data_IF_179956104708
#
_entry.id   IF_179956104708
#
_cell.length_a   1.000
_cell.length_b   1.000
_cell.length_c   1.000
_cell.angle_alpha   90.00
_cell.angle_beta   90.00
_cell.angle_gamma   90.00
#
_symmetry.space_group_name_H-M   'P 1'
#
loop_
_entity.id
_entity.type
_entity.pdbx_description
1 polymer ?
#
# COMPACT_ATOMS: atom_id res chain seq x y z
N UNK A 1 12.42 -6.37 -8.22
CA UNK A 1 13.31 -4.95 -8.07
C UNK A 1 12.39 -4.39 -7.28
N UNK A 2 13.03 -4.42 -6.02
CA UNK A 2 11.95 -3.71 -4.75
C UNK A 2 11.74 -1.91 -5.80
N UNK A 3 10.84 -1.21 -5.43
CA UNK A 3 10.79 0.18 -5.84
C UNK A 3 11.00 1.35 -5.17
N UNK A 4 12.32 1.45 -4.47
CA UNK A 4 13.28 2.26 -4.27
C UNK A 4 13.56 4.00 -4.46
N UNK A 5 12.46 3.82 -6.04
CA UNK A 5 12.61 5.45 -6.87
C UNK A 5 11.99 6.41 -5.98
N UNK A 6 11.31 6.27 -4.93
CA UNK A 6 10.53 7.41 -4.40
C UNK A 6 11.19 7.22 -2.68
N UNK A 7 12.07 6.94 -2.42
CA UNK A 7 12.66 7.16 -1.44
C UNK A 7 13.90 8.47 -1.60
N UNK A 8 13.96 8.95 -0.48
CA UNK A 8 14.85 10.11 -0.46
C UNK A 8 16.32 9.52 -0.36
N UNK A 9 16.92 10.23 -0.63
CA UNK A 9 18.45 9.96 -0.88
C UNK A 9 19.22 9.28 0.97
N UNK A 10 18.75 10.13 1.46
CA UNK A 10 19.03 10.03 2.99
C UNK A 10 17.78 9.24 3.73
N UNK A 11 18.02 8.01 3.24
CA UNK A 11 16.88 6.92 3.87
C UNK A 11 18.21 6.24 5.13
N UNK A 12 17.10 5.65 5.88
CA UNK A 12 17.37 4.69 6.79
C UNK A 12 18.91 3.31 6.23
N UNK A 13 19.75 2.97 6.72
CA UNK A 13 20.50 2.00 6.33
C UNK A 13 20.06 0.63 6.11
N UNK A 14 18.97 0.43 7.39
CA UNK A 14 17.90 -0.59 7.05
C UNK A 14 16.71 -0.14 6.55
N UNK A 15 16.24 -0.99 5.45
CA UNK A 15 14.88 -1.01 4.61
C UNK A 15 13.68 -1.88 5.04
N UNK A 16 12.32 -2.18 5.71
CA UNK A 16 12.02 -3.02 5.77
C UNK A 16 10.77 -3.01 4.28
N UNK A 17 11.20 -4.22 3.78
CA UNK A 17 9.96 -4.72 2.64
C UNK A 17 8.74 -5.11 3.20
N UNK A 18 7.85 -5.00 2.60
CA UNK A 18 6.15 -5.43 2.88
C UNK A 18 6.22 -6.65 1.18
N UNK A 19 6.01 -7.89 1.64
CA UNK A 19 5.70 -8.81 0.57
C UNK A 19 4.30 -8.99 0.76
N UNK A 20 3.44 -8.42 -0.70
CA UNK A 20 1.98 -9.81 -0.67
C UNK A 20 2.08 -10.43 -1.30
N UNK A 21 2.38 -11.65 -1.36
CA UNK A 21 2.53 -12.76 -1.88
C UNK A 21 3.63 -12.50 -3.63
N UNK A 22 2.94 -12.97 -4.83
CA UNK A 22 3.45 -12.38 -6.08
C UNK A 22 2.66 -10.97 -6.41
N UNK A 23 1.71 -10.45 -5.79
CA UNK A 23 1.47 -9.46 -6.05
C UNK A 23 1.78 -7.91 -6.34
N UNK A 24 2.67 -7.75 -4.96
CA UNK A 24 2.92 -6.64 -4.68
C UNK A 24 4.36 -6.51 -3.84
N UNK A 25 5.22 -5.74 -4.07
CA UNK A 25 6.48 -5.95 -2.92
C UNK A 25 6.70 -4.02 -2.65
N UNK A 26 6.73 -3.35 -1.32
CA UNK A 26 6.77 -2.21 -1.22
C UNK A 26 7.26 -1.79 0.11
N UNK A 27 8.42 -0.76 0.04
CA UNK A 27 8.75 -0.43 1.52
C UNK A 27 7.60 0.19 2.28
N UNK A 28 7.84 -0.37 3.59
CA UNK A 28 6.59 0.09 4.77
C UNK A 28 7.16 0.27 5.94
N UNK A 29 7.42 1.10 6.72
CA UNK A 29 7.28 1.18 8.48
C UNK A 29 6.15 1.03 8.97
N UNK A 30 4.63 0.66 8.51
CA UNK A 30 3.59 0.43 9.11
C UNK A 30 3.60 -0.50 9.77
N UNK A 31 2.38 -1.32 10.69
CA UNK A 31 2.30 -2.85 11.28
C UNK A 31 0.97 -2.96 9.80
N UNK A 32 0.93 -4.30 9.81
CA UNK A 32 0.49 -4.73 8.36
C UNK A 32 0.27 -6.30 9.37
N UNK A 33 -1.36 -6.53 8.94
CA UNK A 33 -1.68 -7.84 8.82
C UNK A 33 -0.84 -9.14 8.71
N UNK A 34 -1.02 -10.59 8.88
CA UNK A 34 -0.20 -11.72 8.58
C UNK A 34 -0.70 -11.79 7.08
N UNK A 35 -1.80 -11.67 6.72
CA UNK A 35 -2.14 -12.39 5.61
C UNK A 35 -3.67 -11.11 5.00
N UNK A 36 -3.73 -11.33 3.57
CA UNK A 36 -4.92 -10.57 3.53
C UNK A 36 -6.48 -10.68 3.82
N UNK A 37 -6.77 -11.93 3.81
CA UNK A 37 -7.97 -12.42 4.29
C UNK A 37 -8.64 -11.71 5.82
N UNK A 38 -7.33 -11.16 6.47
CA UNK A 38 -7.71 -10.57 7.71
C UNK A 38 -8.10 -9.41 7.78
N UNK A 39 -7.87 -8.29 6.53
CA UNK A 39 -8.72 -7.16 6.07
C UNK A 39 -10.31 -7.31 5.85
N UNK A 40 -10.96 -9.00 5.75
CA UNK A 40 -12.38 -8.51 5.55
C UNK A 40 -12.41 -8.21 4.23
N UNK A 41 -14.05 -7.79 4.14
CA UNK A 41 -14.89 -6.98 3.44
C UNK A 41 -14.13 -5.54 2.77
N UNK A 42 -13.98 -5.57 1.94
CA UNK A 42 -13.23 -4.15 1.60
C UNK A 42 -14.84 -3.98 -0.02
N UNK A 43 -14.80 -2.50 0.66
CA UNK A 43 -15.99 -2.06 -0.05
C UNK A 43 -15.19 -0.61 -0.80
N UNK A 44 -15.19 0.02 -2.25
CA UNK A 44 -15.47 0.93 -2.99
C UNK A 44 -16.15 1.66 -2.64
N UNK A 45 -16.54 2.69 -2.05
CA UNK A 45 -17.46 4.08 -1.88
C UNK A 45 -17.66 5.06 -2.93
N UNK A 46 -16.77 5.02 -3.46
CA UNK A 46 -16.58 6.27 -4.20
C UNK A 46 -15.33 6.77 -4.96
N UNK A 47 -14.91 7.67 -6.12
CA UNK A 47 -14.25 7.62 -6.66
C UNK A 47 -14.44 9.04 -7.26
N UNK A 48 -13.07 10.04 -7.78
CA UNK A 48 -13.28 11.48 -7.75
C UNK A 48 -11.79 12.00 -8.64
N UNK A 49 -12.02 12.54 -9.65
CA UNK A 49 -10.82 12.44 -10.80
C UNK A 49 -10.00 14.02 -10.68
N UNK A 50 -9.08 14.36 -10.92
CA UNK A 50 -8.77 15.69 -10.85
C UNK A 50 -7.55 15.14 -12.18
N UNK A 51 -6.82 16.18 -13.23
CA UNK A 51 -6.17 15.58 -14.22
C UNK A 51 -4.44 15.29 -13.70
N UNK A 52 -4.16 14.00 -13.59
CA UNK A 52 -3.39 13.39 -13.40
C UNK A 52 -3.54 12.98 -11.75
N UNK A 53 -4.52 12.95 -11.46
CA UNK A 53 -4.98 12.47 -10.00
C UNK A 53 -5.91 11.31 -9.52
N UNK A 54 -5.85 10.22 -9.77
CA UNK A 54 -7.49 9.33 -9.24
C UNK A 54 -7.01 9.26 -7.73
N UNK A 55 -8.56 9.72 -6.86
CA UNK A 55 -8.47 9.26 -5.43
C UNK A 55 -9.69 8.27 -5.84
N UNK A 56 -9.54 7.22 -5.14
CA UNK A 56 -10.34 6.22 -4.61
C UNK A 56 -10.48 6.46 -3.46
N UNK A 57 -11.90 5.83 -2.87
CA UNK A 57 -12.22 5.93 -1.32
C UNK A 57 -12.84 4.47 -1.05
N UNK A 58 -11.94 3.96 -0.11
CA UNK A 58 -12.86 2.61 0.38
C UNK A 58 -13.31 2.53 1.70
N UNK A 59 -14.14 1.45 1.73
CA UNK A 59 -13.93 1.30 3.50
C UNK A 59 -13.98 -0.68 3.77
N UNK A 60 -13.48 -0.92 4.76
CA UNK A 60 -13.17 -1.97 5.69
C UNK A 60 -14.46 -2.42 6.54
N UNK A 61 -14.72 -3.95 6.47
CA UNK A 61 -16.12 -3.81 7.06
C UNK A 61 -17.50 -3.38 6.34
N UNK A 62 -18.27 -3.76 7.36
CA UNK A 62 -19.61 -3.21 6.93
C UNK A 62 -19.90 -1.55 7.79
#
# INVERSE_FOLDING_TARGET
>A
MYKTVRLPEQVSRTLRIITIGSYDSCPCAGEHVGHTGEIGHFKIIGHSYTPGKLRIRYKLGE
#
